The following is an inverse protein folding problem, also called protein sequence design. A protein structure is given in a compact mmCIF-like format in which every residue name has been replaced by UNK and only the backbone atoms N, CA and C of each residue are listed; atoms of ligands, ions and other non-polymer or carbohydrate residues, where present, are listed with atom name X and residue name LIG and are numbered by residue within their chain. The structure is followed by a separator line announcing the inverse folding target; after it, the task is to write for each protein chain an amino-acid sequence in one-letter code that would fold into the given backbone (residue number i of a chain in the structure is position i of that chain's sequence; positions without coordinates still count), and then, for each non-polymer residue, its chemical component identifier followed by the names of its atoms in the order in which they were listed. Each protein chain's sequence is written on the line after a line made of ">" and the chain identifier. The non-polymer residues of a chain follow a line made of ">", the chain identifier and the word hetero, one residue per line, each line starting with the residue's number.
data_IF_214972533300
#
_entry.id   IF_214972533300
#
_cell.length_a   1.000
_cell.length_b   1.000
_cell.length_c   1.000
_cell.angle_alpha   90.00
_cell.angle_beta   90.00
_cell.angle_gamma   90.00
#
_symmetry.space_group_name_H-M   'P 1'
#
loop_
_entity.id
_entity.type
_entity.pdbx_description
1 polymer ?
#
# COMPACT_ATOMS: atom_id res chain seq x y z
N UNK A 1 -11.81 13.52 -27.48
CA UNK A 1 -12.06 13.77 -26.11
C UNK A 1 -10.80 13.58 -25.63
N UNK A 2 -10.49 14.10 -24.66
CA UNK A 2 -8.97 14.30 -24.08
C UNK A 2 -9.47 13.17 -22.87
N UNK A 3 -8.34 11.92 -23.18
CA UNK A 3 -8.15 10.79 -22.04
C UNK A 3 -7.71 11.46 -21.05
N UNK A 4 -7.99 11.78 -19.88
CA UNK A 4 -6.87 12.23 -18.69
C UNK A 4 -6.28 10.63 -18.02
N UNK A 5 -5.18 9.94 -18.78
CA UNK A 5 -3.97 9.07 -17.81
C UNK A 5 -3.79 9.44 -16.80
N UNK A 6 -4.12 8.67 -15.65
CA UNK A 6 -3.65 8.95 -14.69
C UNK A 6 -2.76 7.59 -14.02
N UNK A 7 -1.39 7.85 -13.93
CA UNK A 7 -0.44 7.03 -13.36
C UNK A 7 -0.44 6.37 -12.31
N UNK A 8 -1.03 5.50 -11.12
CA UNK A 8 -0.90 4.97 -9.83
C UNK A 8 1.07 5.01 -9.92
N UNK A 9 1.54 6.04 -8.99
CA UNK A 9 2.58 5.28 -8.86
C UNK A 9 2.38 3.77 -7.98
N UNK A 10 3.24 3.35 -7.64
CA UNK A 10 3.53 1.93 -7.19
C UNK A 10 3.85 2.61 -5.19
N UNK A 11 2.95 1.32 -4.71
CA UNK A 11 2.50 2.24 -3.17
C UNK A 11 4.24 2.54 -2.52
N UNK A 12 4.39 3.30 -2.04
CA UNK A 12 6.11 3.46 -2.04
C UNK A 12 6.01 2.79 -0.56
N UNK A 13 5.55 2.47 0.24
CA UNK A 13 5.69 1.62 1.53
C UNK A 13 6.07 0.17 0.67
N UNK A 14 5.29 -0.54 -0.04
CA UNK A 14 6.40 -1.30 -0.61
C UNK A 14 7.09 -1.56 -1.42
N UNK A 15 7.02 -0.53 -2.30
CA UNK A 15 8.49 -0.06 -3.19
C UNK A 15 9.97 0.02 -1.77
N UNK A 16 9.69 0.72 -0.63
CA UNK A 16 10.77 0.25 0.33
C UNK A 16 10.91 -0.76 0.50
N UNK A 17 10.12 -1.92 0.97
CA UNK A 17 10.36 -3.27 1.26
C UNK A 17 10.95 -3.81 -0.01
N UNK A 18 10.47 -3.92 -1.04
CA UNK A 18 11.45 -4.17 -2.40
C UNK A 18 12.51 -4.26 -2.54
N UNK A 19 12.50 -2.91 -2.31
CA UNK A 19 14.56 -2.64 -2.36
C UNK A 19 15.57 -2.89 -1.29
N UNK A 20 15.13 -2.93 -0.22
CA UNK A 20 16.00 -3.65 0.63
C UNK A 20 16.40 -5.19 0.80
N UNK A 21 17.60 -5.28 0.92
CA UNK A 21 18.10 -6.29 1.51
C UNK A 21 17.66 -7.18 2.56
N UNK A 22 17.68 -6.56 3.47
CA UNK A 22 17.08 -7.27 5.42
C UNK A 22 15.40 -7.20 5.07
N UNK A 23 15.21 -8.04 5.01
CA UNK A 23 13.61 -8.01 5.04
C UNK A 23 12.56 -7.60 6.38
N UNK A 24 13.30 -7.93 7.61
CA UNK A 24 13.39 -8.30 8.41
C UNK A 24 13.83 -7.13 9.09
N UNK A 25 14.78 -6.09 8.78
CA UNK A 25 14.99 -4.97 9.21
C UNK A 25 14.35 -3.72 8.46
N UNK A 26 13.78 -4.27 7.36
CA UNK A 26 13.12 -3.18 6.86
C UNK A 26 11.71 -3.01 7.40
N UNK A 27 10.72 -4.49 7.63
CA UNK A 27 9.88 -4.19 8.36
C UNK A 27 9.70 -3.72 9.76
N UNK A 28 10.88 -3.48 10.41
CA UNK A 28 11.32 -2.53 11.87
C UNK A 28 10.92 -1.35 11.13
N UNK A 29 11.50 -0.82 10.24
CA UNK A 29 11.85 0.57 10.08
C UNK A 29 10.43 0.60 9.23
N UNK A 30 9.33 0.12 8.56
CA UNK A 30 8.21 0.42 7.91
C UNK A 30 7.31 0.61 8.91
N UNK A 31 7.37 -0.11 9.68
CA UNK A 31 6.36 -0.07 11.00
C UNK A 31 6.67 1.02 11.90
N UNK A 32 7.92 1.17 12.05
CA UNK A 32 8.23 2.59 12.85
C UNK A 32 7.57 3.90 12.47
N UNK A 33 8.01 3.97 10.55
CA UNK A 33 7.43 5.06 10.25
C UNK A 33 6.10 4.92 9.81
N UNK A 34 5.69 3.96 9.60
CA UNK A 34 4.02 3.83 8.98
C UNK A 34 2.78 3.63 9.96
N UNK A 35 3.16 2.37 10.92
CA UNK A 35 2.50 1.93 11.91
C UNK A 35 2.73 1.79 13.24
N UNK A 36 3.28 3.06 13.33
CA UNK A 36 3.60 3.65 14.95
C UNK A 36 4.35 2.46 15.87
N UNK A 37 4.96 1.99 15.10
CA UNK A 37 6.01 1.17 15.69
C UNK A 37 5.48 -0.37 15.91
N UNK A 38 4.17 -1.08 15.48
CA UNK A 38 3.84 -2.23 15.12
C UNK A 38 3.94 -2.77 14.09
N UNK A 39 5.23 -3.49 14.31
CA UNK A 39 5.44 -4.75 13.42
C UNK A 39 4.55 -5.46 12.95
N UNK A 40 3.48 -6.42 13.63
CA UNK A 40 2.45 -7.44 13.13
C UNK A 40 1.62 -6.48 12.07
N UNK A 41 1.07 -5.95 12.34
CA UNK A 41 0.68 -4.94 11.18
C UNK A 41 1.01 -4.47 10.08
N UNK A 42 2.45 -4.28 10.55
CA UNK A 42 3.73 -3.54 9.40
C UNK A 42 3.81 -4.93 8.36
N UNK A 43 3.71 -6.36 8.41
CA UNK A 43 3.96 -7.75 8.38
C UNK A 43 2.79 -8.08 7.84
N UNK A 44 1.22 -7.81 8.44
CA UNK A 44 0.13 -8.01 7.69
C UNK A 44 -0.27 -7.75 6.20
N UNK A 45 0.07 -5.93 6.84
CA UNK A 45 0.03 -5.35 5.46
C UNK A 45 1.08 -5.65 4.32
N UNK A 46 2.12 -5.67 4.62
CA UNK A 46 3.00 -6.58 3.49
C UNK A 46 2.83 -7.68 2.98
N UNK A 47 1.91 -8.24 3.59
CA UNK A 47 1.57 -10.06 3.51
C UNK A 47 2.81 -10.67 4.21
N UNK A 48 3.73 -9.92 4.76
CA UNK A 48 5.05 -11.11 4.64
C UNK A 48 4.89 -11.94 6.58
N UNK A 49 3.53 -11.68 6.71
CA UNK A 49 2.87 -13.18 8.26
C UNK A 49 3.77 -14.31 7.68
N UNK A 50 4.03 -15.05 8.70
CA UNK A 50 4.73 -16.35 9.04
C UNK A 50 2.95 -16.88 8.83
N UNK A 51 2.81 -18.15 7.88
CA UNK A 51 1.04 -17.97 7.77
C UNK A 51 1.24 -19.28 8.30
N UNK A 52 0.36 -18.91 9.48
CA UNK A 52 -1.03 -20.09 9.52
C UNK A 52 -2.08 -19.60 8.36
N UNK A 53 -2.11 -20.69 7.93
CA UNK A 53 -3.12 -20.92 6.23
C UNK A 53 -3.95 -20.15 6.72
N UNK A 54 -4.36 -19.06 6.09
CA UNK A 54 -5.38 -18.30 5.92
C UNK A 54 -5.43 -17.99 4.62
N UNK A 55 -5.70 -18.95 3.80
CA UNK A 55 -6.23 -18.74 2.34
C UNK A 55 -7.71 -17.98 2.04
N UNK A 56 -6.94 -16.68 1.73
CA UNK A 56 -8.66 -15.85 1.46
C UNK A 56 -7.56 -14.55 1.87
N UNK A 57 -6.87 -13.64 1.21
CA UNK A 57 -6.68 -12.17 1.00
C UNK A 57 -7.40 -11.72 -0.55
N UNK A 58 -8.56 -11.50 -0.51
CA UNK A 58 -9.42 -11.15 -1.38
C UNK A 58 -8.53 -10.01 -2.52
N UNK A 59 -8.96 -10.40 -3.72
CA UNK A 59 -8.26 -9.06 -4.63
C UNK A 59 -9.10 -8.07 -4.67
N UNK A 60 -8.32 -7.19 -3.08
CA UNK A 60 -8.95 -5.51 -3.46
C UNK A 60 -8.63 -4.71 -4.11
N UNK A 61 -9.15 -5.33 -5.34
CA UNK A 61 -9.79 -4.65 -6.40
C UNK A 61 -10.40 -2.81 -5.54
N UNK A 62 -9.46 -1.72 -4.95
CA UNK A 62 -10.20 -0.81 -4.78
C UNK A 62 -11.15 0.03 -6.42
N UNK A 63 -12.39 -0.47 -6.32
CA UNK A 63 -13.53 0.42 -7.01
C UNK A 63 -13.51 1.55 -6.41
N UNK A 64 -12.63 2.74 -6.73
CA UNK A 64 -13.17 4.17 -6.72
C UNK A 64 -14.36 4.54 -7.23
N UNK A 65 -15.68 4.14 -6.52
CA UNK A 65 -16.86 5.12 -7.14
C UNK A 65 -16.39 6.26 -7.39
N UNK A 66 -16.54 6.72 -8.49
CA UNK A 66 -16.69 8.40 -9.13
C UNK A 66 -18.11 9.25 -8.75
N UNK A 67 -17.44 8.94 -7.69
CA UNK A 67 -19.16 9.94 -6.85
C UNK A 67 -18.73 11.17 -6.92
N UNK A 68 -18.95 12.07 -8.25
CA UNK A 68 -19.14 13.65 -7.84
C UNK A 68 -17.94 14.22 -7.60
N UNK A 69 -16.72 13.83 -7.72
CA UNK A 69 -15.35 15.12 -7.58
C UNK A 69 -15.52 16.26 -8.18
N UNK A 70 -15.98 17.18 -8.14
CA UNK A 70 -16.05 18.80 -8.37
C UNK A 70 -14.14 19.18 -8.14
N UNK A 71 -13.44 18.94 -9.24
CA UNK A 71 -12.37 20.09 -9.70
C UNK A 71 -12.73 21.23 -9.71
N UNK A 72 -11.95 21.79 -8.74
CA UNK A 72 -12.05 23.79 -8.67
C UNK A 72 -11.22 24.36 -10.01
N UNK A 73 -12.15 24.68 -10.24
CA UNK A 73 -11.25 25.49 -11.66
C UNK A 73 -10.19 26.48 -10.76
N UNK A 74 -8.59 26.74 -11.60
CA UNK A 74 -7.71 27.62 -11.17
C UNK A 74 -8.04 28.98 -11.63
N UNK A 75 -8.78 30.30 -11.15
CA UNK A 75 -9.47 31.40 -11.16
C UNK A 75 -7.45 32.03 -11.63
#
# INVERSE_FOLDING_TARGET
>A
MKNNLVELLPDPIFSEFESSSDKDASIKTIAFKYFSGNTDLAREYLGHSECENVSNLAKNSFTISLGDYHQPELI
#
